data_IF_261369047420
#
_entry.id   IF_261369047420
#
_cell.length_a   1.000
_cell.length_b   1.000
_cell.length_c   1.000
_cell.angle_alpha   90.00
_cell.angle_beta   90.00
_cell.angle_gamma   90.00
#
_symmetry.space_group_name_H-M   'P 1'
#
loop_
_entity.id
_entity.type
_entity.pdbx_description
1 polymer ?
#
# COMPACT_ATOMS: atom_id res chain seq x y z
N UNK A 1 29.48 -6.29 0.64
CA UNK A 1 27.66 -5.29 0.83
C UNK A 1 26.56 -5.69 0.30
N UNK A 2 25.99 -6.61 -0.19
CA UNK A 2 24.76 -7.31 -1.17
C UNK A 2 23.40 -6.48 -0.91
N UNK A 3 23.70 -5.53 -2.06
CA UNK A 3 22.31 -4.67 -2.17
C UNK A 3 21.44 -5.74 -2.26
N UNK A 4 19.99 -5.38 -1.37
CA UNK A 4 18.95 -6.47 -1.88
C UNK A 4 18.57 -5.94 -3.33
N UNK A 5 18.16 -7.00 -4.19
CA UNK A 5 17.70 -6.45 -5.42
C UNK A 5 16.45 -5.53 -5.28
N UNK A 6 16.50 -4.48 -6.07
CA UNK A 6 15.21 -3.67 -6.21
C UNK A 6 13.95 -4.59 -5.97
N UNK A 7 13.86 -5.44 -6.31
CA UNK A 7 12.68 -6.48 -6.45
C UNK A 7 12.23 -6.36 -5.14
N UNK A 8 12.73 -6.14 -3.87
CA UNK A 8 12.02 -6.39 -3.04
C UNK A 8 11.90 -5.45 -2.35
N UNK A 9 11.32 -4.37 -3.00
CA UNK A 9 10.15 -3.18 -2.46
C UNK A 9 9.09 -2.87 -2.98
N UNK A 10 8.17 -2.62 -1.49
CA UNK A 10 6.77 -2.59 -1.76
C UNK A 10 6.16 -1.22 -0.86
N UNK A 11 5.33 -0.46 -1.75
CA UNK A 11 4.46 0.65 -0.37
C UNK A 11 3.20 -0.03 -0.48
N UNK A 12 2.99 0.00 0.55
CA UNK A 12 1.55 -0.09 0.91
C UNK A 12 0.60 0.49 1.46
N UNK A 13 -0.27 0.80 0.44
CA UNK A 13 -1.34 1.99 0.86
C UNK A 13 -2.65 2.08 1.32
N UNK A 14 -3.08 2.51 1.96
CA UNK A 14 -4.73 2.37 2.43
C UNK A 14 -5.21 3.69 1.57
N UNK A 15 -6.27 3.29 1.31
CA UNK A 15 -7.25 4.17 0.45
C UNK A 15 -8.95 4.69 1.11
N UNK A 16 -8.64 5.70 1.58
CA UNK A 16 -10.28 5.84 2.37
C UNK A 16 -11.08 6.32 0.48
N UNK A 17 -12.24 5.48 0.52
CA UNK A 17 -13.03 5.54 -0.01
C UNK A 17 -14.45 6.40 0.45
N UNK A 18 -14.40 7.73 0.16
CA UNK A 18 -15.37 8.43 -0.07
C UNK A 18 -17.04 8.00 0.12
N UNK A 19 -17.96 8.83 0.24
CA UNK A 19 -19.18 8.79 -0.05
C UNK A 19 -20.16 7.36 0.22
N UNK A 20 -19.18 6.44 1.20
CA UNK A 20 -19.70 5.39 1.48
C UNK A 20 -19.99 5.42 3.45
N UNK A 21 -21.03 4.84 3.92
CA UNK A 21 -21.23 4.57 5.26
C UNK A 21 -21.82 3.30 5.28
N UNK A 22 -21.12 2.43 6.71
CA UNK A 22 -19.41 3.27 7.11
C UNK A 22 -18.53 3.27 6.31
N UNK A 23 -17.60 4.16 7.00
CA UNK A 23 -16.24 4.38 6.36
C UNK A 23 -15.78 3.40 6.29
N UNK A 24 -15.58 3.08 4.75
CA UNK A 24 -14.63 2.23 3.58
C UNK A 24 -13.39 2.59 3.29
N UNK A 25 -12.47 1.38 3.17
CA UNK A 25 -10.96 1.29 3.29
C UNK A 25 -10.38 0.40 2.07
N UNK A 26 -9.24 0.46 1.44
CA UNK A 26 -8.76 -0.59 0.26
C UNK A 26 -7.37 -0.48 0.81
N UNK A 27 -7.16 -1.81 0.48
CA UNK A 27 -4.93 -1.90 0.77
C UNK A 27 -5.10 -2.06 -0.54
N UNK A 28 -3.87 -1.26 -1.00
CA UNK A 28 -3.18 -1.12 -2.34
C UNK A 28 -1.87 -2.24 -1.91
N UNK A 29 -1.18 -2.26 -2.45
CA UNK A 29 0.34 -2.65 -2.86
C UNK A 29 0.68 -2.44 -4.17
N UNK A 30 1.96 -2.04 -4.24
CA UNK A 30 2.50 -0.97 -5.35
C UNK A 30 4.03 -1.59 -5.18
N UNK A 31 4.37 -2.34 -6.26
CA UNK A 31 6.10 -2.98 -6.60
C UNK A 31 7.11 -1.92 -6.56
N UNK A 32 7.21 -1.02 -5.60
CA UNK A 32 8.34 -0.28 -5.75
C UNK A 32 8.38 0.68 -4.18
N UNK A 33 9.77 1.33 -4.11
CA UNK A 33 10.51 1.90 -2.91
C UNK A 33 9.40 2.89 -2.11
N UNK A 34 9.46 3.28 -0.91
CA UNK A 34 9.15 4.14 -0.30
C UNK A 34 9.45 5.72 -0.94
N UNK A 35 10.86 5.82 -1.11
CA UNK A 35 11.66 6.83 -2.21
C UNK A 35 10.83 6.73 -3.17
N UNK A 36 11.11 5.95 -3.88
CA UNK A 36 10.46 5.91 -5.43
C UNK A 36 8.87 6.22 -5.70
N UNK A 37 7.94 6.42 -4.29
CA UNK A 37 6.76 6.50 -4.06
C UNK A 37 6.78 7.79 -3.81
N UNK A 38 7.87 8.52 -3.39
CA UNK A 38 7.42 9.87 -3.01
C UNK A 38 8.23 10.97 -3.68
N UNK A 39 9.07 10.38 -5.00
CA UNK A 39 9.93 10.96 -6.16
C UNK A 39 8.68 11.19 -6.95
N UNK A 40 7.60 10.22 -7.24
CA UNK A 40 6.01 9.80 -8.01
C UNK A 40 5.23 11.47 -8.06
N UNK A 41 5.37 12.32 -6.91
CA UNK A 41 4.78 13.38 -6.54
C UNK A 41 3.00 13.31 -6.56
N UNK A 42 2.70 14.08 -7.86
CA UNK A 42 0.96 13.80 -8.13
C UNK A 42 0.67 12.80 -9.12
N UNK A 43 2.10 11.96 -9.25
CA UNK A 43 1.41 10.63 -10.15
C UNK A 43 0.21 9.62 -9.31
N UNK A 44 -1.27 9.81 -9.39
CA UNK A 44 -2.07 8.36 -8.93
C UNK A 44 -1.44 7.65 -8.56
N UNK A 45 -1.58 7.02 -7.27
CA UNK A 45 -1.26 5.26 -7.03
C UNK A 45 -1.25 4.48 -8.16
N UNK A 46 -2.16 4.16 -8.40
CA UNK A 46 -3.21 3.28 -9.31
C UNK A 46 -2.68 3.05 -10.41
N UNK A 47 -2.08 4.66 -11.06
CA UNK A 47 -1.39 4.76 -12.03
C UNK A 47 -0.51 3.73 -12.46
N UNK A 48 0.36 3.54 -11.42
CA UNK A 48 2.09 2.67 -10.97
C UNK A 48 2.04 1.70 -11.39
N UNK A 49 2.66 1.54 -12.47
CA UNK A 49 3.30 -0.28 -12.68
C UNK A 49 3.27 -1.55 -11.80
N UNK A 50 2.25 -1.84 -11.99
CA UNK A 50 2.12 -3.15 -10.80
C UNK A 50 1.18 -2.76 -9.54
N UNK A 51 0.72 -1.47 -9.42
CA UNK A 51 0.05 -1.16 -8.41
C UNK A 51 -1.41 -1.86 -8.38
N UNK A 52 -1.80 -2.74 -7.46
CA UNK A 52 -2.81 -3.78 -7.19
C UNK A 52 -3.44 -3.04 -5.89
N UNK A 53 -5.26 -3.21 -5.98
CA UNK A 53 -5.81 -3.23 -4.70
C UNK A 53 -5.96 -5.33 -4.62
N UNK A 54 -5.07 -4.76 -3.34
CA UNK A 54 -5.00 -6.13 -2.58
C UNK A 54 -6.66 -6.61 -2.48
N UNK A 55 -7.13 -5.89 -1.10
CA UNK A 55 -8.57 -6.22 -0.72
C UNK A 55 -9.00 -4.50 -0.48
N UNK A 56 -10.70 -4.72 -0.81
CA UNK A 56 -12.00 -3.43 -0.33
C UNK A 56 -12.31 -3.05 -1.49
N UNK A 57 -13.14 -2.11 -1.65
CA UNK A 57 -13.68 -1.32 -0.08
C UNK A 57 -14.32 -2.41 0.90
N UNK A 58 -13.74 -2.26 2.34
CA UNK A 58 -14.53 -2.78 3.24
C UNK A 58 -14.21 -2.07 4.72
N UNK A 59 -14.57 -1.82 5.99
CA UNK A 59 -14.69 -1.45 7.18
C UNK A 59 -13.01 -1.32 7.61
N UNK A 60 -13.02 0.33 7.98
CA UNK A 60 -11.59 0.22 8.45
C UNK A 60 -10.58 -0.42 9.06
N UNK A 61 -11.70 -1.41 10.49
CA UNK A 61 -11.09 -2.02 10.82
C UNK A 61 -10.30 -3.33 10.72
N UNK A 62 -11.59 -4.09 9.29
CA UNK A 62 -11.45 -5.20 8.66
C UNK A 62 -9.85 -4.50 7.49
N UNK A 63 -10.13 -3.70 7.09
CA UNK A 63 -8.84 -3.50 6.11
C UNK A 63 -7.24 -2.79 6.95
N UNK A 64 -7.63 -2.21 8.51
CA UNK A 64 -6.31 -1.97 8.68
C UNK A 64 -5.95 -3.68 9.17
N UNK A 65 -6.56 -4.37 9.70
CA UNK A 65 -6.22 -5.89 10.62
C UNK A 65 -5.51 -6.94 9.24
N UNK A 66 -6.13 -6.76 7.91
CA UNK A 66 -5.39 -6.63 6.81
C UNK A 66 -4.43 -6.62 6.55
N UNK A 67 -4.43 -5.33 6.28
CA UNK A 67 -2.86 -4.15 5.96
C UNK A 67 -1.99 -5.02 7.30
N UNK A 68 -2.13 -5.26 8.30
CA UNK A 68 -0.89 -5.24 9.43
C UNK A 68 -0.34 -7.13 8.94
N UNK A 69 -1.47 -7.65 8.85
CA UNK A 69 -0.89 -9.53 8.07
C UNK A 69 0.04 -9.20 7.00
N UNK A 70 -0.53 -8.70 6.09
CA UNK A 70 0.21 -8.30 4.81
C UNK A 70 2.10 -7.82 5.09
N UNK A 71 1.72 -6.55 5.51
CA UNK A 71 2.74 -6.51 5.95
C UNK A 71 3.66 -7.14 6.86
N UNK A 72 3.26 -8.01 8.12
CA UNK A 72 4.04 -9.12 8.65
C UNK A 72 4.59 -10.18 7.83
N UNK A 73 4.12 -10.22 6.41
CA UNK A 73 3.68 -11.36 5.64
C UNK A 73 4.94 -11.10 4.68
N UNK A 74 5.21 -9.62 3.93
CA UNK A 74 5.63 -9.33 3.56
C UNK A 74 7.27 -8.95 3.96
N UNK A 75 7.27 -8.67 4.81
CA UNK A 75 8.35 -8.43 5.92
C UNK A 75 9.36 -9.83 6.05
N UNK A 76 8.42 -10.87 6.30
CA UNK A 76 8.71 -12.39 6.68
C UNK A 76 9.08 -12.50 5.80
N UNK A 77 8.81 -12.43 4.30
CA UNK A 77 9.45 -13.06 2.90
C UNK A 77 10.76 -12.30 2.24
N UNK A 78 10.96 -11.33 3.15
CA UNK A 78 12.54 -10.27 3.37
C UNK A 78 12.16 -8.96 2.03
N UNK A 79 10.91 -8.83 1.96
CA UNK A 79 10.28 -7.27 1.42
C UNK A 79 11.12 -6.00 2.25
N UNK A 80 11.27 -5.15 1.63
CA UNK A 80 11.00 -3.82 2.02
C UNK A 80 9.88 -3.26 2.01
N UNK A 81 9.49 -3.24 3.34
CA UNK A 81 7.54 -2.31 3.22
C UNK A 81 7.94 -1.21 3.93
N UNK A 82 7.34 0.22 2.34
CA UNK A 82 6.66 1.13 3.10
C UNK A 82 5.48 1.39 3.52
N UNK A 83 5.03 1.73 4.36
CA UNK A 83 3.69 2.12 4.84
C UNK A 83 3.08 3.53 4.64
N UNK A 84 1.84 4.04 3.66
CA UNK A 84 1.57 4.76 3.35
C UNK A 84 -0.13 5.11 3.80
N UNK A 85 -0.89 6.26 3.47
CA UNK A 85 -2.82 6.32 3.92
C UNK A 85 -2.87 7.52 3.15
N UNK A 86 -3.59 7.53 2.07
CA UNK A 86 -4.05 8.18 1.02
C UNK A 86 -5.91 8.58 1.95
N UNK A 87 -6.31 10.08 2.73
CA UNK A 87 -7.68 10.33 2.60
C UNK A 87 -7.67 11.35 1.61
N UNK A 88 -8.90 11.26 0.70
CA UNK A 88 -9.28 12.07 0.19
C UNK A 88 -9.69 13.67 1.15
N UNK A 89 -9.26 14.52 1.01
CA UNK A 89 -9.70 15.55 1.80
C UNK A 89 -10.53 16.53 1.08
#
# INVERSE_FOLDING_TARGET
>A
MHAVPDDKNVTILMEFNCGLEPEQWSVWMIPISGEGYEERGDTRYFDLEGAMKVIGPLPRENATQFRDALVRMLKALGYRVHEDMVADD
#
